data_IF_466245192265
#
_entry.id   IF_466245192265
#
_cell.length_a   1.000
_cell.length_b   1.000
_cell.length_c   1.000
_cell.angle_alpha   90.00
_cell.angle_beta   90.00
_cell.angle_gamma   90.00
#
_symmetry.space_group_name_H-M   'P 1'
#
loop_
_entity.id
_entity.type
_entity.pdbx_description
1 polymer ?
#
# COMPACT_ATOMS: atom_id res chain seq x y z
N UNK A 1 -19.15 1.33 -17.18
CA UNK A 1 -18.59 0.55 -15.67
C UNK A 1 -18.72 1.83 -14.97
N UNK A 2 -19.59 1.57 -14.07
CA UNK A 2 -19.32 2.24 -13.08
C UNK A 2 -18.40 1.72 -11.58
N UNK A 3 -18.22 2.29 -10.77
CA UNK A 3 -17.15 2.30 -9.93
C UNK A 3 -17.49 2.67 -8.58
N UNK A 4 -16.74 1.64 -7.18
CA UNK A 4 -17.19 1.99 -6.40
C UNK A 4 -16.14 1.82 -5.14
N UNK A 5 -15.87 3.18 -4.24
CA UNK A 5 -14.25 3.21 -3.62
C UNK A 5 -15.00 3.16 -2.27
N UNK A 6 -14.70 2.15 -1.51
CA UNK A 6 -14.57 2.16 0.21
C UNK A 6 -13.35 2.31 0.74
N UNK A 7 -13.99 3.52 1.67
CA UNK A 7 -12.67 4.35 2.48
C UNK A 7 -12.84 4.58 3.87
N UNK A 8 -11.58 4.39 4.51
CA UNK A 8 -11.43 4.86 6.07
C UNK A 8 -11.62 3.00 6.32
N UNK A 9 -11.79 2.22 5.82
CA UNK A 9 -11.90 0.38 6.40
C UNK A 9 -10.61 0.46 7.99
N UNK A 10 -11.26 -0.39 8.94
CA UNK A 10 -9.92 -0.47 9.28
C UNK A 10 -9.55 -2.02 9.03
N UNK A 11 -8.49 -2.86 9.89
CA UNK A 11 -7.97 -3.95 9.19
C UNK A 11 -9.08 -4.78 9.49
N UNK A 12 -9.89 -5.10 10.71
CA UNK A 12 -10.76 -6.02 11.06
C UNK A 12 -12.27 -6.25 10.09
N UNK A 13 -12.73 -5.03 9.40
CA UNK A 13 -13.40 -4.88 8.40
C UNK A 13 -12.77 -5.44 6.80
N UNK A 14 -11.61 -5.32 6.84
CA UNK A 14 -10.79 -5.76 5.35
C UNK A 14 -10.70 -7.08 5.39
N UNK A 15 -10.48 -7.86 6.56
CA UNK A 15 -10.18 -9.03 6.90
C UNK A 15 -11.61 -9.67 6.52
N UNK A 16 -12.49 -9.56 6.88
CA UNK A 16 -14.20 -9.91 6.63
C UNK A 16 -14.79 -9.31 4.94
N UNK A 17 -13.96 -8.97 4.57
CA UNK A 17 -14.07 -8.74 3.53
C UNK A 17 -14.24 -10.08 2.08
N UNK A 18 -15.30 -10.02 1.72
CA UNK A 18 -15.51 -11.45 0.53
C UNK A 18 -15.56 -10.77 -0.56
N UNK A 19 -14.94 -9.37 -0.72
CA UNK A 19 -15.16 -8.98 -2.75
C UNK A 19 -14.40 -10.07 -3.82
N UNK A 20 -14.83 -9.73 -4.94
CA UNK A 20 -14.26 -10.48 -5.80
C UNK A 20 -12.74 -9.74 -6.16
N UNK A 21 -11.59 -10.85 -5.96
CA UNK A 21 -10.36 -9.73 -6.03
C UNK A 21 -10.05 -9.25 -7.26
N UNK A 22 -10.52 -10.03 -8.86
CA UNK A 22 -10.85 -9.84 -10.07
C UNK A 22 -11.38 -8.39 -9.98
N UNK A 23 -12.25 -7.76 -9.51
CA UNK A 23 -12.59 -6.49 -9.24
C UNK A 23 -12.34 -5.51 -8.87
N UNK A 24 -11.28 -5.39 -8.05
CA UNK A 24 -10.42 -4.88 -7.39
C UNK A 24 -9.34 -3.58 -8.45
N UNK A 25 -9.53 -2.86 -8.39
CA UNK A 25 -8.78 -1.49 -9.27
C UNK A 25 -7.34 -0.90 -8.43
N UNK A 26 -7.81 -0.82 -7.55
CA UNK A 26 -6.72 -0.45 -6.39
C UNK A 26 -7.18 -0.57 -5.01
N UNK A 27 -5.63 -0.67 -4.51
CA UNK A 27 -5.75 -0.54 -2.92
C UNK A 27 -4.88 0.10 -2.28
N UNK A 28 -4.93 0.83 -1.04
CA UNK A 28 -4.22 1.90 -0.31
C UNK A 28 -4.07 1.54 1.43
N UNK A 29 -2.84 1.17 2.03
CA UNK A 29 -3.01 1.22 3.17
C UNK A 29 -2.38 2.05 3.83
N UNK A 30 -3.17 3.15 4.17
CA UNK A 30 -2.22 4.84 4.97
C UNK A 30 -1.66 4.24 6.18
N UNK A 31 -0.40 4.02 6.52
CA UNK A 31 -0.17 4.02 8.10
C UNK A 31 0.62 5.33 8.47
N UNK A 32 -0.04 5.65 9.75
CA UNK A 32 0.39 7.36 10.29
C UNK A 32 0.55 7.26 11.39
N UNK A 33 1.48 7.85 12.30
CA UNK A 33 1.84 8.16 13.87
C UNK A 33 1.04 9.31 14.12
N UNK A 34 1.17 9.39 15.74
CA UNK A 34 0.35 10.14 16.46
C UNK A 34 1.45 11.23 16.94
N UNK A 35 1.73 12.34 17.02
CA UNK A 35 0.05 13.51 16.91
C UNK A 35 0.15 13.40 15.07
N UNK A 36 -1.20 13.66 14.98
CA UNK A 36 -0.98 13.54 13.19
C UNK A 36 -0.63 14.80 12.75
N UNK A 37 -0.62 16.22 13.43
CA UNK A 37 0.06 17.21 12.73
C UNK A 37 1.34 17.29 12.30
N UNK A 38 2.35 16.24 13.13
CA UNK A 38 3.41 16.01 12.20
C UNK A 38 3.33 15.44 10.78
N UNK A 39 2.09 15.10 10.47
CA UNK A 39 2.27 14.49 9.34
C UNK A 39 3.17 13.41 8.89
N UNK A 40 3.51 12.41 9.58
CA UNK A 40 4.45 11.50 9.51
C UNK A 40 3.52 9.93 9.13
N UNK A 41 3.74 9.45 7.83
CA UNK A 41 3.18 8.79 7.65
C UNK A 41 3.59 7.48 6.35
N UNK A 42 3.34 6.69 5.74
CA UNK A 42 3.60 5.78 4.70
C UNK A 42 2.28 5.20 4.23
N UNK A 43 2.20 6.01 2.73
CA UNK A 43 0.77 4.86 1.90
C UNK A 43 1.68 3.59 1.51
N UNK A 44 1.23 3.03 1.55
CA UNK A 44 1.46 1.31 0.66
C UNK A 44 0.20 1.25 -0.27
N UNK A 45 0.57 1.00 -1.39
CA UNK A 45 -0.12 0.92 -2.79
C UNK A 45 -0.22 -0.22 -3.91
N UNK A 46 -0.99 -0.14 -4.52
CA UNK A 46 -1.20 -1.15 -5.54
C UNK A 46 -1.91 -0.30 -6.60
N UNK A 47 -1.51 -0.15 -7.92
CA UNK A 47 -2.78 -0.21 -9.07
C UNK A 47 -2.79 -1.37 -9.69
N UNK A 48 -3.78 -1.60 -10.35
CA UNK A 48 -4.13 -2.95 -11.10
C UNK A 48 -3.32 -2.58 -12.67
N UNK A 49 -3.78 -1.54 -12.93
CA UNK A 49 -3.00 -1.04 -14.12
C UNK A 49 -1.58 -0.29 -13.83
N UNK A 50 -1.05 -0.42 -12.86
CA UNK A 50 0.42 -0.19 -12.79
C UNK A 50 0.30 1.31 -12.36
N UNK A 51 1.55 1.53 -11.55
CA UNK A 51 2.01 2.79 -10.78
C UNK A 51 2.49 3.87 -12.12
N UNK A 52 1.88 4.60 -12.33
CA UNK A 52 2.80 5.46 -13.20
C UNK A 52 4.28 6.62 -13.19
N UNK A 53 5.12 6.07 -13.96
CA UNK A 53 6.84 6.56 -13.78
C UNK A 53 7.02 7.18 -14.75
N UNK A 54 7.07 8.65 -15.23
CA UNK A 54 6.56 9.38 -16.49
C UNK A 54 5.57 8.67 -17.43
N UNK A 55 5.78 8.31 -18.25
CA UNK A 55 4.86 7.76 -19.11
C UNK A 55 4.89 6.41 -19.71
N UNK A 56 5.55 5.40 -18.53
CA UNK A 56 5.18 4.21 -18.02
C UNK A 56 4.26 3.78 -17.57
N UNK A 57 3.36 2.77 -17.23
CA UNK A 57 3.04 1.64 -16.23
C UNK A 57 3.71 1.21 -15.73
N UNK A 58 4.05 0.69 -14.43
CA UNK A 58 5.30 0.08 -13.73
C UNK A 58 4.12 -0.97 -12.54
N UNK A 59 4.10 -2.00 -12.76
CA UNK A 59 3.37 -3.28 -12.13
C UNK A 59 4.31 -3.30 -10.82
N UNK A 60 3.51 -3.85 -9.63
CA UNK A 60 4.33 -4.39 -8.53
C UNK A 60 3.90 -3.16 -7.33
N UNK A 61 3.87 -3.10 -6.24
CA UNK A 61 3.67 -2.53 -4.48
C UNK A 61 4.06 -1.15 -4.72
N UNK A 62 4.00 0.03 -4.51
CA UNK A 62 4.56 1.06 -4.23
C UNK A 62 4.48 1.85 -2.71
N UNK A 63 4.68 2.42 -2.26
CA UNK A 63 4.87 3.16 -1.34
C UNK A 63 5.62 4.81 -1.52
N UNK A 64 4.88 5.13 -0.48
CA UNK A 64 5.21 6.71 -0.56
C UNK A 64 5.16 7.08 1.36
N UNK A 65 5.89 8.03 1.30
CA UNK A 65 6.07 8.34 2.53
C UNK A 65 6.25 10.06 2.84
N UNK A 66 6.22 9.99 4.02
CA UNK A 66 6.09 11.45 4.52
C UNK A 66 6.64 12.06 5.71
N UNK A 67 7.71 12.98 6.02
CA UNK A 67 8.29 13.11 7.03
C UNK A 67 9.45 11.95 7.97
N UNK A 68 10.05 10.89 6.91
CA UNK A 68 9.93 10.09 7.77
C UNK A 68 11.92 10.15 7.31
N UNK A 69 12.24 9.73 8.28
CA UNK A 69 13.92 9.70 8.18
C UNK A 69 14.41 8.51 7.06
N UNK A 70 15.40 9.08 6.23
CA UNK A 70 15.80 7.80 4.98
C UNK A 70 16.23 6.33 5.50
N UNK A 71 16.74 6.16 6.70
CA UNK A 71 16.80 5.05 7.25
C UNK A 71 15.43 4.26 7.66
N UNK A 72 14.59 5.13 7.76
CA UNK A 72 13.16 4.40 7.72
C UNK A 72 12.40 3.83 6.89
N UNK A 73 12.72 4.88 6.04
CA UNK A 73 12.37 4.44 4.23
C UNK A 73 13.21 3.25 3.40
N UNK A 74 14.28 2.76 4.06
CA UNK A 74 15.05 2.37 3.63
C UNK A 74 14.30 0.55 4.16
N UNK A 75 14.42 0.89 5.83
CA UNK A 75 13.65 -0.65 6.69
C UNK A 75 12.47 -1.09 5.86
N UNK A 76 11.51 0.12 5.43
CA UNK A 76 10.33 -0.08 4.51
C UNK A 76 10.65 -0.40 3.27
N UNK A 77 11.44 -0.44 2.23
CA UNK A 77 11.88 -0.99 1.19
C UNK A 77 12.22 -2.45 1.38
N UNK A 78 13.45 -2.62 2.73
CA UNK A 78 13.94 -3.97 3.14
C UNK A 78 12.45 -5.08 3.26
N UNK A 79 11.58 -4.12 3.84
CA UNK A 79 10.72 -4.98 4.58
C UNK A 79 9.72 -5.72 3.56
N UNK A 80 9.42 -4.79 2.40
CA UNK A 80 8.43 -5.34 1.06
C UNK A 80 9.42 -5.90 0.23
N UNK A 81 10.42 -5.63 0.17
CA UNK A 81 10.84 -6.54 -0.59
C UNK A 81 11.67 -8.06 -0.49
N UNK A 82 11.61 -8.27 1.06
CA UNK A 82 11.53 -9.13 1.41
C UNK A 82 10.59 -10.58 1.20
N UNK A 83 9.37 -9.49 1.19
CA UNK A 83 7.73 -10.16 1.14
C UNK A 83 7.73 -10.31 0.25
N UNK A 84 7.65 -9.41 -0.99
CA UNK A 84 7.02 -9.81 -2.26
C UNK A 84 8.37 -9.56 -3.65
N UNK A 85 9.30 -9.40 -3.11
CA UNK A 85 10.22 -9.37 -4.38
C UNK A 85 10.28 -7.71 -5.11
N UNK A 86 10.79 -8.12 -6.30
CA UNK A 86 10.76 -6.84 -6.95
C UNK A 86 12.36 -5.87 -7.03
N UNK A 87 12.48 -5.29 -8.22
CA UNK A 87 13.21 -4.27 -7.76
C UNK A 87 12.85 -2.75 -7.70
N UNK A 88 13.77 -2.09 -6.96
CA UNK A 88 13.20 -1.09 -6.36
C UNK A 88 13.33 0.43 -7.51
N UNK A 89 12.77 1.04 -7.55
CA UNK A 89 12.53 2.75 -8.28
C UNK A 89 12.18 3.52 -7.49
N UNK A 90 13.27 4.49 -7.21
CA UNK A 90 13.26 5.56 -6.19
C UNK A 90 12.60 6.89 -7.37
N UNK A 91 11.85 7.55 -7.09
CA UNK A 91 11.26 8.76 -7.12
C UNK A 91 11.12 9.59 -6.33
N UNK A 92 12.06 10.71 -5.86
CA UNK A 92 11.57 10.97 -4.52
C UNK A 92 10.84 10.72 -3.71
N UNK A 93 9.96 10.98 -2.56
CA UNK A 93 9.32 10.37 -1.71
C UNK A 93 8.83 8.72 -1.68
N UNK A 94 9.14 8.72 -3.12
CA UNK A 94 8.14 7.85 -3.82
C UNK A 94 8.62 6.69 -4.30
N UNK A 95 8.32 5.25 -3.69
CA UNK A 95 9.29 3.75 -4.30
C UNK A 95 8.25 3.08 -4.88
N UNK A 96 8.78 2.29 -5.96
CA UNK A 96 7.88 1.31 -6.45
C UNK A 96 9.01 -0.03 -6.95
N UNK A 97 8.46 -1.04 -6.55
CA UNK A 97 8.93 -2.59 -6.56
C UNK A 97 8.54 -3.12 -7.86
N UNK A 98 9.11 -2.82 -8.54
CA UNK A 98 8.72 -3.36 -9.97
C UNK A 98 9.05 -4.86 -10.03
N UNK A 99 7.71 -5.24 -10.69
CA UNK A 99 7.99 -6.88 -10.67
C UNK A 99 7.61 -7.69 -9.71
N UNK A 100 7.52 -6.83 -8.19
CA UNK A 100 6.57 -7.23 -7.52
C UNK A 100 5.48 -8.09 -7.06
N UNK A 101 5.71 -9.23 -6.20
CA UNK A 101 4.15 -9.87 -6.09
C UNK A 101 2.99 -9.14 -5.99
N UNK A 102 2.00 -9.25 -6.93
CA UNK A 102 0.84 -8.20 -6.47
C UNK A 102 -0.70 -9.18 -5.90
N UNK A 103 -1.45 -8.54 -5.34
CA UNK A 103 -2.39 -9.42 -4.50
C UNK A 103 -3.35 -8.12 -4.03
N UNK A 104 -4.73 -8.88 -4.44
CA UNK A 104 -6.31 -8.08 -4.48
C UNK A 104 -7.04 -8.29 -3.09
N UNK A 105 -6.81 -9.69 -2.82
CA UNK A 105 -7.87 -10.33 -1.48
C UNK A 105 -8.13 -9.21 -0.14
N UNK A 106 -9.13 -8.98 0.41
CA UNK A 106 -9.56 -8.62 1.75
C UNK A 106 -8.58 -8.85 2.83
N UNK A 107 -8.23 -10.45 2.79
CA UNK A 107 -7.20 -10.91 3.87
C UNK A 107 -5.44 -10.33 3.73
N UNK A 108 -5.39 -10.71 2.21
CA UNK A 108 -3.88 -10.31 1.78
C UNK A 108 -3.67 -9.03 2.52
N UNK A 109 -4.50 -7.99 2.14
CA UNK A 109 -4.26 -6.63 1.96
C UNK A 109 -4.24 -6.48 3.97
N UNK A 110 -5.29 -6.67 5.04
CA UNK A 110 -5.28 -6.92 5.91
C UNK A 110 -4.25 -7.95 6.58
N UNK A 111 -3.57 -8.59 5.93
CA UNK A 111 -2.56 -9.11 6.65
C UNK A 111 -0.91 -8.19 6.65
N UNK A 112 -1.15 -7.85 5.58
CA UNK A 112 -0.26 -6.50 5.21
C UNK A 112 0.02 -5.10 6.21
N UNK A 113 -1.32 -4.74 6.38
CA UNK A 113 -1.73 -3.74 7.22
C UNK A 113 -1.56 -4.28 8.76
N UNK A 114 -1.53 -5.30 9.26
CA UNK A 114 -1.27 -5.68 10.42
C UNK A 114 -0.19 -5.73 10.02
N UNK A 115 0.84 -6.45 9.99
CA UNK A 115 2.48 -6.04 10.04
C UNK A 115 3.21 -4.58 9.54
N UNK A 116 2.46 -4.10 9.15
CA UNK A 116 3.45 -2.67 8.95
C UNK A 116 2.56 -2.22 10.31
N UNK A 117 1.24 -1.89 11.00
CA UNK A 117 1.21 -1.59 12.40
C UNK A 117 2.05 -2.36 13.31
N UNK A 118 2.53 -3.67 13.37
CA UNK A 118 3.26 -4.10 14.44
C UNK A 118 4.36 -3.84 13.91
N UNK A 119 5.26 -3.81 12.88
CA UNK A 119 6.83 -3.05 12.23
C UNK A 119 7.35 -2.21 13.00
N UNK A 120 6.44 -0.93 12.52
CA UNK A 120 6.54 0.47 12.43
C UNK A 120 6.11 1.29 13.66
N UNK A 121 5.35 0.86 14.08
CA UNK A 121 4.35 1.14 15.40
C UNK A 121 3.56 2.25 14.87
N UNK A 122 2.69 2.45 14.37
CA UNK A 122 1.95 3.08 13.26
C UNK A 122 0.68 2.57 13.50
N UNK A 123 -0.77 3.35 13.32
CA UNK A 123 -1.92 3.06 12.60
C UNK A 123 -1.63 3.17 11.29
N UNK A 124 -3.18 2.28 10.62
CA UNK A 124 -3.70 2.31 9.33
C UNK A 124 -5.06 2.44 9.02
N UNK A 125 -5.28 3.10 7.59
CA UNK A 125 -6.29 3.05 6.93
C UNK A 125 -6.32 2.66 5.89
N UNK A 126 -7.45 1.93 5.96
CA UNK A 126 -7.31 1.22 4.15
C UNK A 126 -8.52 1.18 3.43
N UNK A 127 -8.25 1.97 2.04
CA UNK A 127 -9.12 2.57 0.99
C UNK A 127 -8.81 1.71 -0.37
N UNK A 128 -10.00 0.70 -0.95
CA UNK A 128 -10.36 -0.37 -2.02
C UNK A 128 -10.93 0.16 -3.01
N UNK A 129 -10.84 0.35 -4.11
CA UNK A 129 -11.02 0.79 -5.37
C UNK A 129 -11.75 -0.41 -6.37
N UNK A 130 -13.29 -0.63 -6.50
CA UNK A 130 -13.41 -1.35 -7.57
C UNK A 130 -13.88 -1.20 -8.29
N UNK A 131 -13.82 -1.92 -10.02
CA UNK A 131 -14.72 -2.23 -10.83
C UNK A 131 -15.91 -2.88 -10.61
N UNK A 132 -17.20 -2.53 -10.93
CA UNK A 132 -18.57 -2.90 -10.93
C UNK A 132 -18.45 -4.12 -11.55
#
# INVERSE_FOLDING_TARGET
MSRSKYWKLTIDEVEKLTHNPNKVLNWEIKCYREPEEDAKFIGVFLYKNGTPVGYESVKGISYFYNNLEKKEASEITKFLKKKFGGSDIEKGERVILKGSKEFYSGKEIADLAKELESKFNTKSVITIEFQD
#
